data_IF_514036721122
#
_entry.id   IF_514036721122
#
_cell.length_a   1.000
_cell.length_b   1.000
_cell.length_c   1.000
_cell.angle_alpha   90.00
_cell.angle_beta   90.00
_cell.angle_gamma   90.00
#
_symmetry.space_group_name_H-M   'P 1'
#
loop_
_entity.id
_entity.type
_entity.pdbx_description
1 polymer ?
#
# COMPACT_ATOMS: atom_id res chain seq x y z
N UNK A 1 5.56 19.51 -16.07
CA UNK A 1 7.23 19.36 -16.27
C UNK A 1 7.86 18.11 -15.56
N UNK A 2 7.89 16.92 -15.93
CA UNK A 2 8.89 15.71 -15.47
C UNK A 2 9.97 16.17 -15.08
N UNK A 3 10.14 15.49 -13.57
CA UNK A 3 11.01 15.61 -12.94
C UNK A 3 12.55 14.79 -13.81
N UNK A 4 13.59 15.71 -14.38
CA UNK A 4 14.26 15.14 -15.04
C UNK A 4 15.99 15.15 -13.34
N UNK A 5 15.67 15.80 -12.12
CA UNK A 5 16.35 15.87 -11.20
C UNK A 5 15.87 14.53 -10.85
N UNK A 6 17.03 12.92 -11.05
CA UNK A 6 16.73 12.06 -10.43
C UNK A 6 17.21 10.62 -10.90
N UNK A 7 17.57 10.85 -12.41
CA UNK A 7 17.81 9.69 -13.08
C UNK A 7 19.53 9.28 -12.65
N UNK A 8 19.40 7.93 -12.00
CA UNK A 8 20.77 7.80 -12.08
C UNK A 8 21.35 6.16 -12.12
N UNK A 9 22.02 5.47 -11.71
CA UNK A 9 22.69 4.19 -11.96
C UNK A 9 21.22 2.93 -11.63
N UNK A 10 20.66 3.71 -11.10
CA UNK A 10 19.74 2.30 -10.31
C UNK A 10 18.26 1.91 -11.45
N UNK A 11 18.28 3.10 -12.71
CA UNK A 11 17.22 2.89 -13.86
C UNK A 11 17.97 1.74 -14.37
N UNK A 12 18.90 1.53 -14.41
CA UNK A 12 19.41 0.36 -14.97
C UNK A 12 18.41 -1.45 -14.55
N UNK A 13 18.63 -0.91 -12.91
CA UNK A 13 17.87 -2.21 -12.49
C UNK A 13 15.93 -2.37 -12.61
N UNK A 14 15.85 -1.33 -13.09
CA UNK A 14 14.49 -1.06 -13.01
C UNK A 14 13.57 -1.76 -13.73
N UNK A 15 12.55 -2.48 -13.42
CA UNK A 15 11.81 -3.18 -13.76
C UNK A 15 10.94 -2.91 -15.23
N UNK A 16 11.25 -3.57 -16.44
CA UNK A 16 10.75 -3.50 -17.52
C UNK A 16 9.26 -3.67 -17.65
N UNK A 17 8.73 -4.56 -17.18
CA UNK A 17 7.23 -4.56 -17.14
C UNK A 17 6.12 -4.06 -16.02
N UNK A 18 5.58 -4.13 -16.36
CA UNK A 18 4.29 -3.86 -15.03
C UNK A 18 5.15 -2.72 -14.16
N UNK A 19 6.05 -1.94 -14.63
CA UNK A 19 6.73 -0.93 -13.65
C UNK A 19 5.41 0.17 -13.99
N UNK A 20 4.89 1.21 -13.11
CA UNK A 20 3.59 1.96 -13.34
C UNK A 20 4.27 3.57 -13.67
N UNK A 21 5.66 3.78 -13.19
CA UNK A 21 6.58 4.14 -13.56
C UNK A 21 6.74 5.10 -14.86
N UNK A 22 6.76 4.04 -15.87
CA UNK A 22 7.54 4.00 -17.13
C UNK A 22 6.31 4.06 -17.93
N UNK A 23 5.07 3.94 -18.33
CA UNK A 23 4.18 4.53 -18.87
C UNK A 23 3.77 5.75 -18.28
N UNK A 24 3.24 6.16 -16.72
CA UNK A 24 3.40 7.24 -16.64
C UNK A 24 4.34 8.26 -17.44
N UNK A 25 5.66 8.07 -17.02
CA UNK A 25 6.57 9.05 -17.43
C UNK A 25 6.75 8.94 -19.22
N UNK A 26 5.94 8.32 -19.73
CA UNK A 26 5.77 7.73 -20.88
C UNK A 26 4.45 8.51 -21.75
N UNK A 27 3.65 9.03 -20.98
CA UNK A 27 2.23 9.62 -20.97
C UNK A 27 1.16 8.16 -22.08
N UNK A 28 1.91 6.80 -21.39
CA UNK A 28 1.08 5.95 -22.26
C UNK A 28 -0.41 5.49 -21.39
N UNK A 29 -1.49 4.86 -22.50
CA UNK A 29 -2.56 4.50 -21.71
C UNK A 29 -2.42 3.51 -20.82
N UNK A 30 -3.10 2.83 -19.96
CA UNK A 30 -3.53 2.09 -18.99
C UNK A 30 -3.65 0.31 -19.71
N UNK A 31 -2.26 -0.40 -19.30
CA UNK A 31 -1.87 -1.26 -19.73
C UNK A 31 -0.69 -1.60 -20.56
N UNK A 32 0.64 -0.94 -19.74
CA UNK A 32 1.54 -0.78 -19.77
C UNK A 32 2.44 -0.94 -21.49
N UNK A 33 3.80 -1.41 -21.12
CA UNK A 33 4.62 -2.11 -22.21
C UNK A 33 4.59 -3.54 -22.43
N UNK A 34 3.80 -4.19 -21.50
CA UNK A 34 3.24 -5.53 -21.85
C UNK A 34 2.75 -5.71 -22.38
N UNK A 35 1.62 -4.93 -22.63
CA UNK A 35 0.66 -4.80 -23.82
C UNK A 35 0.72 -4.54 -24.98
N UNK A 36 1.73 -3.84 -25.58
CA UNK A 36 2.23 -3.34 -27.36
C UNK A 36 3.40 -4.60 -26.94
N UNK A 37 3.90 -5.26 -26.85
CA UNK A 37 5.28 -5.87 -27.00
C UNK A 37 5.07 -7.65 -26.43
N UNK A 38 3.70 -8.20 -26.18
CA UNK A 38 3.73 -9.57 -25.76
C UNK A 38 5.00 -10.49 -26.24
N UNK A 39 5.50 -10.40 -27.40
CA UNK A 39 7.00 -11.47 -27.61
C UNK A 39 7.89 -11.02 -26.95
N UNK A 40 7.85 -9.86 -26.58
CA UNK A 40 9.59 -9.33 -25.92
C UNK A 40 9.29 -9.77 -24.28
N UNK A 41 8.05 -9.69 -23.80
CA UNK A 41 7.24 -9.93 -22.60
C UNK A 41 7.46 -11.40 -22.49
N UNK A 42 7.54 -12.46 -23.17
CA UNK A 42 7.94 -14.09 -22.84
C UNK A 42 8.89 -14.39 -23.30
N UNK A 43 10.34 -13.63 -23.25
CA UNK A 43 11.34 -13.75 -23.20
C UNK A 43 12.14 -13.33 -21.43
N UNK A 44 12.08 -14.65 -21.01
CA UNK A 44 12.63 -15.01 -19.83
C UNK A 44 14.08 -14.39 -18.63
N UNK A 45 14.58 -13.72 -19.57
CA UNK A 45 15.76 -12.58 -19.43
C UNK A 45 15.84 -11.17 -19.72
N UNK A 46 14.89 -10.69 -20.11
CA UNK A 46 14.49 -9.44 -20.44
C UNK A 46 13.46 -8.65 -19.60
N UNK A 47 13.84 -8.29 -18.12
CA UNK A 47 13.11 -8.25 -17.00
C UNK A 47 12.97 -6.62 -16.86
N UNK A 48 14.36 -5.99 -17.11
CA UNK A 48 14.40 -4.84 -16.88
C UNK A 48 15.01 -3.43 -17.68
N UNK A 49 14.79 -2.52 -17.65
CA UNK A 49 15.29 -1.75 -18.68
C UNK A 49 16.59 -1.58 -18.83
N UNK A 50 17.90 -1.75 -18.36
CA UNK A 50 18.94 -1.84 -18.37
C UNK A 50 19.37 -3.80 -19.24
N UNK A 51 18.77 -4.58 -19.45
CA UNK A 51 18.64 -6.01 -20.10
C UNK A 51 17.97 -5.36 -21.56
N UNK A 52 17.10 -4.35 -21.69
CA UNK A 52 16.60 -3.73 -22.65
C UNK A 52 17.33 -3.02 -23.61
N UNK A 53 18.31 -2.37 -22.97
CA UNK A 53 19.29 -1.30 -23.58
C UNK A 53 19.84 -2.12 -23.73
N UNK A 54 20.57 -3.23 -23.14
CA UNK A 54 21.71 -4.16 -23.34
C UNK A 54 21.43 -4.66 -25.01
N UNK A 55 20.79 -5.71 -24.69
CA UNK A 55 19.98 -6.16 -25.93
C UNK A 55 20.14 -4.88 -27.00
N UNK A 56 19.40 -3.75 -27.14
CA UNK A 56 19.48 -2.78 -28.12
C UNK A 56 20.66 -2.49 -28.59
N UNK A 57 21.78 -2.30 -27.92
CA UNK A 57 22.90 -2.00 -28.35
C UNK A 57 23.80 -2.82 -28.89
N UNK A 58 23.88 -3.86 -28.36
CA UNK A 58 24.13 -5.30 -29.02
C UNK A 58 23.75 -5.62 -30.43
N UNK A 59 22.57 -4.77 -30.98
CA UNK A 59 21.77 -5.12 -32.06
C UNK A 59 22.33 -4.24 -32.76
N UNK A 60 23.14 -3.20 -32.62
CA UNK A 60 23.66 -1.56 -33.25
C UNK A 60 23.49 -2.62 -34.69
N UNK A 61 24.77 -2.53 -34.66
CA UNK A 61 25.55 -3.49 -36.44
C UNK A 61 23.74 -3.48 -37.31
N UNK A 62 23.14 -4.52 -36.78
CA UNK A 62 21.94 -5.07 -37.30
C UNK A 62 20.67 -4.18 -37.56
N UNK A 63 20.66 -3.50 -36.49
CA UNK A 63 19.89 -2.00 -36.74
C UNK A 63 20.09 -0.86 -37.27
N UNK A 64 21.11 -0.81 -37.92
CA UNK A 64 22.05 0.39 -38.59
C UNK A 64 21.46 -0.26 -40.13
N UNK A 65 21.80 -1.24 -40.79
CA UNK A 65 21.80 -2.40 -41.77
C UNK A 65 20.55 -2.52 -41.99
N UNK A 66 19.22 -2.54 -41.34
CA UNK A 66 17.90 -3.02 -41.62
C UNK A 66 17.73 -1.46 -41.79
N UNK A 67 18.27 -0.24 -41.57
CA UNK A 67 17.82 0.81 -41.34
C UNK A 67 18.22 1.64 -42.70
N UNK A 68 19.07 0.95 -42.75
CA UNK A 68 19.77 1.58 -44.27
C UNK A 68 19.07 0.60 -45.60
N UNK A 69 18.54 -0.26 -45.75
CA UNK A 69 17.60 -0.89 -46.56
C UNK A 69 15.77 -0.45 -46.35
N UNK A 70 15.21 -0.18 -47.88
CA UNK A 70 13.74 -0.64 -47.76
C UNK A 70 13.47 -1.66 -47.32
N UNK A 71 11.86 -1.44 -46.26
CA UNK A 71 11.38 -2.67 -46.47
C UNK A 71 10.83 -3.75 -46.70
N UNK A 72 11.22 -4.64 -46.39
CA UNK A 72 11.06 -5.90 -47.13
C UNK A 72 12.27 -6.08 -48.39
N UNK A 73 13.27 -4.80 -48.72
CA UNK A 73 14.34 -5.17 -49.48
C UNK A 73 15.88 -6.22 -48.78
N UNK A 74 15.48 -6.54 -47.77
CA UNK A 74 16.34 -7.42 -47.09
C UNK A 74 16.77 -9.15 -47.61
N UNK A 75 18.10 -9.26 -48.67
CA UNK A 75 17.53 -10.24 -49.28
C UNK A 75 18.53 -11.53 -48.02
N UNK A 76 17.73 -12.87 -48.68
CA UNK A 76 17.70 -13.91 -47.64
C UNK A 76 19.33 -14.02 -47.14
N UNK A 77 20.28 -13.84 -47.94
CA UNK A 77 21.68 -14.45 -47.09
C UNK A 77 21.79 -13.05 -46.21
N UNK A 78 21.68 -12.18 -46.42
CA UNK A 78 21.78 -10.73 -45.40
C UNK A 78 21.10 -11.19 -44.33
N UNK A 79 19.79 -11.50 -43.90
CA UNK A 79 18.66 -12.13 -43.18
C UNK A 79 19.33 -12.97 -42.36
N UNK A 80 20.02 -13.77 -42.81
CA UNK A 80 20.33 -14.99 -41.83
C UNK A 80 21.79 -14.52 -41.37
N UNK A 81 22.62 -13.80 -42.07
CA UNK A 81 23.84 -13.21 -40.99
C UNK A 81 23.29 -12.14 -40.02
N UNK A 82 22.25 -11.82 -40.22
CA UNK A 82 21.48 -10.91 -38.89
C UNK A 82 21.54 -11.75 -37.93
N UNK A 83 20.29 -12.71 -38.26
CA UNK A 83 19.98 -13.58 -37.13
C UNK A 83 21.41 -14.48 -36.21
N UNK A 84 22.41 -14.76 -37.05
CA UNK A 84 23.39 -15.34 -36.56
C UNK A 84 24.09 -14.44 -35.35
N UNK A 85 23.79 -13.06 -36.03
CA UNK A 85 24.77 -12.09 -35.11
C UNK A 85 23.71 -11.52 -33.95
N UNK A 86 22.58 -11.45 -34.27
CA UNK A 86 21.46 -11.82 -32.82
C UNK A 86 21.65 -12.90 -32.29
N UNK A 87 21.66 -13.90 -32.18
CA UNK A 87 21.96 -15.51 -31.68
C UNK A 87 23.31 -15.15 -30.80
N UNK A 88 24.39 -14.38 -31.30
CA UNK A 88 25.62 -14.61 -30.68
C UNK A 88 25.53 -13.14 -29.68
N UNK A 89 24.80 -12.28 -30.49
CA UNK A 89 25.14 -10.81 -29.55
C UNK A 89 24.34 -10.71 -28.13
N UNK A 90 22.64 -11.33 -28.84
CA UNK A 90 21.71 -10.98 -27.61
C UNK A 90 21.47 -12.64 -27.22
N UNK A 91 20.56 -13.18 -27.74
CA UNK A 91 20.05 -14.80 -26.91
C UNK A 91 21.24 -15.33 -26.28
N UNK A 92 22.54 -15.61 -26.83
CA UNK A 92 23.36 -16.13 -25.37
C UNK A 92 23.75 -15.68 -24.26
N UNK A 93 24.35 -14.43 -24.87
CA UNK A 93 25.06 -13.66 -23.96
C UNK A 93 24.42 -12.50 -22.98
N UNK A 94 23.41 -12.19 -23.35
CA UNK A 94 22.09 -11.35 -22.43
C UNK A 94 21.13 -12.31 -21.97
N UNK A 95 20.15 -12.88 -23.02
CA UNK A 95 18.98 -13.34 -22.33
C UNK A 95 19.60 -14.52 -22.20
N UNK A 96 20.78 -14.99 -22.32
CA UNK A 96 21.04 -16.40 -21.80
C UNK A 96 20.06 -17.95 -22.38
N UNK A 97 19.07 -17.89 -23.79
CA UNK A 97 18.46 -18.25 -24.18
C UNK A 97 19.76 -19.09 -25.68
N UNK A 98 19.55 -20.59 -25.33
CA UNK A 98 20.41 -21.32 -26.32
C UNK A 98 19.39 -22.30 -27.07
N UNK A 99 17.90 -22.62 -26.82
CA UNK A 99 17.28 -22.67 -27.71
C UNK A 99 16.14 -22.26 -28.27
N UNK A 100 16.18 -21.79 -29.67
CA UNK A 100 15.57 -21.29 -30.09
C UNK A 100 13.57 -21.43 -30.38
N UNK A 101 13.29 -22.77 -30.04
CA UNK A 101 12.24 -23.15 -29.58
C UNK A 101 11.84 -22.47 -28.64
N UNK A 102 12.33 -21.89 -27.71
CA UNK A 102 11.77 -20.66 -26.30
C UNK A 102 11.70 -19.51 -26.95
N UNK A 103 12.01 -19.28 -28.04
CA UNK A 103 11.76 -17.51 -28.88
C UNK A 103 10.54 -17.52 -29.34
N UNK A 104 9.81 -16.39 -29.46
CA UNK A 104 8.81 -16.25 -30.22
C UNK A 104 9.08 -16.55 -31.55
N UNK A 105 8.23 -16.79 -32.53
CA UNK A 105 8.04 -16.76 -34.01
C UNK A 105 8.35 -15.08 -34.39
N UNK A 106 8.04 -14.28 -34.10
CA UNK A 106 8.05 -12.61 -33.91
C UNK A 106 9.60 -12.37 -33.55
N UNK A 107 10.14 -13.36 -32.78
CA UNK A 107 11.82 -12.52 -32.57
C UNK A 107 12.76 -14.03 -33.13
N UNK A 108 12.80 -14.91 -33.92
CA UNK A 108 13.40 -15.87 -34.45
C UNK A 108 14.18 -15.19 -35.38
N UNK A 109 13.83 -13.94 -35.74
CA UNK A 109 14.44 -13.35 -37.30
C UNK A 109 15.48 -12.14 -36.73
N UNK A 110 16.72 -12.25 -36.91
CA UNK A 110 17.16 -11.11 -36.67
C UNK A 110 16.84 -9.64 -36.50
N UNK A 111 16.66 -9.48 -37.74
CA UNK A 111 16.20 -8.23 -38.24
C UNK A 111 14.70 -7.66 -37.69
N UNK A 112 13.55 -8.74 -37.38
CA UNK A 112 12.49 -8.59 -36.63
C UNK A 112 12.71 -8.16 -35.28
N UNK A 113 13.81 -9.05 -34.50
CA UNK A 113 14.11 -8.59 -32.96
C UNK A 113 14.47 -7.09 -33.32
N UNK A 114 15.85 -6.48 -33.88
CA UNK A 114 16.09 -5.20 -33.99
C UNK A 114 15.06 -4.42 -34.02
N UNK A 115 13.97 -4.90 -34.98
CA UNK A 115 12.99 -3.72 -35.47
C UNK A 115 12.52 -3.62 -34.03
N UNK A 116 11.95 -4.81 -33.56
CA UNK A 116 11.15 -5.07 -32.07
C UNK A 116 11.77 -4.54 -30.98
N UNK A 117 13.08 -4.47 -30.41
CA UNK A 117 13.53 -3.57 -30.13
C UNK A 117 14.03 -2.54 -29.68
N UNK A 118 14.14 -1.42 -30.89
CA UNK A 118 13.95 -0.57 -31.33
C UNK A 118 12.25 0.25 -31.05
N UNK A 119 11.71 -0.13 -31.75
CA UNK A 119 10.03 0.08 -30.92
C UNK A 119 9.71 0.10 -29.78
N UNK A 120 10.24 -1.06 -28.84
CA UNK A 120 10.18 -0.73 -27.37
C UNK A 120 10.81 0.61 -26.66
N UNK A 121 11.96 0.45 -26.84
CA UNK A 121 12.63 1.62 -26.55
C UNK A 121 12.36 3.12 -27.30
N UNK A 122 12.00 2.86 -28.37
CA UNK A 122 11.24 4.11 -28.41
C UNK A 122 10.06 4.61 -27.60
N UNK A 123 9.43 3.56 -26.96
CA UNK A 123 8.56 3.94 -25.82
C UNK A 123 9.05 4.22 -24.33
N UNK A 124 10.26 4.09 -24.39
CA UNK A 124 11.03 4.74 -23.01
C UNK A 124 11.17 6.10 -23.11
N UNK A 125 11.31 6.95 -22.21
CA UNK A 125 11.38 8.38 -22.23
C UNK A 125 13.07 8.37 -22.41
N UNK A 126 13.47 9.46 -23.31
CA UNK A 126 15.02 9.33 -23.42
C UNK A 126 15.62 9.23 -22.52
N UNK A 127 15.56 10.22 -21.80
CA UNK A 127 16.31 10.74 -20.99
C UNK A 127 16.53 9.38 -19.52
N UNK A 128 15.59 8.37 -19.21
CA UNK A 128 16.14 7.00 -19.20
C UNK A 128 17.06 6.26 -19.90
N UNK A 129 16.74 6.36 -21.12
CA UNK A 129 17.56 5.21 -21.92
C UNK A 129 18.92 5.99 -22.08
N UNK A 130 19.08 7.12 -21.72
CA UNK A 130 20.55 7.45 -21.90
C UNK A 130 21.16 7.53 -20.50
N UNK A 131 20.51 7.39 -19.31
CA UNK A 131 20.87 7.08 -18.17
C UNK A 131 21.28 5.64 -18.05
N UNK A 132 20.29 4.56 -18.35
CA UNK A 132 20.85 3.26 -18.39
C UNK A 132 22.01 2.55 -19.14
N UNK A 133 22.15 3.47 -20.25
CA UNK A 133 23.18 3.29 -21.46
C UNK A 133 24.93 3.76 -20.46
N UNK A 134 24.61 4.82 -19.81
CA UNK A 134 25.20 5.78 -19.12
C UNK A 134 25.97 4.73 -17.89
N UNK A 135 25.53 4.36 -17.55
CA UNK A 135 25.53 3.14 -16.55
C UNK A 135 25.65 1.93 -16.90
N UNK A 136 25.60 1.20 -18.04
CA UNK A 136 26.12 -0.07 -18.63
C UNK A 136 28.21 0.38 -19.00
N UNK A 137 27.96 1.55 -19.60
CA UNK A 137 29.28 2.04 -19.51
C UNK A 137 30.12 2.74 -19.05
N UNK A 138 29.54 2.78 -17.91
CA UNK A 138 30.43 3.23 -16.52
C UNK A 138 31.92 2.30 -15.95
N UNK A 139 32.56 2.79 -15.13
CA UNK A 139 33.26 1.36 -14.25
C UNK A 139 32.44 0.80 -13.90
N UNK A 140 32.30 -0.11 -14.09
CA UNK A 140 31.74 -1.75 -12.95
C UNK A 140 30.60 -2.02 -13.50
N UNK A 141 29.90 -1.13 -14.67
CA UNK A 141 28.97 -1.41 -15.71
C UNK A 141 27.77 -1.81 -14.95
N UNK A 142 26.94 -3.04 -15.40
CA UNK A 142 25.59 -3.40 -14.69
C UNK A 142 25.99 -3.27 -12.97
N UNK A 143 26.80 -3.58 -12.41
CA UNK A 143 27.33 -3.85 -10.94
C UNK A 143 27.43 -2.25 -10.14
N UNK A 144 26.96 -1.28 -10.79
CA UNK A 144 27.17 0.08 -10.16
C UNK A 144 25.83 0.88 -10.38
N UNK A 145 25.13 -0.70 -10.37
CA UNK A 145 23.33 -0.40 -10.33
C UNK A 145 23.23 -0.55 -9.06
N UNK A 146 22.49 0.31 -8.04
CA UNK A 146 21.82 -0.28 -6.76
C UNK A 146 21.17 -1.18 -6.57
N UNK A 147 20.95 -2.31 -5.71
CA UNK A 147 20.15 -3.27 -5.30
C UNK A 147 18.83 -2.77 -5.61
N UNK A 148 17.28 -3.78 -6.12
CA UNK A 148 16.10 -3.23 -5.92
C UNK A 148 15.97 -2.59 -5.16
N UNK A 149 15.68 -3.48 -3.68
CA UNK A 149 14.83 -2.20 -2.54
C UNK A 149 15.33 -0.67 -2.58
N UNK A 150 17.10 -0.41 -3.11
CA UNK A 150 17.47 0.88 -3.32
C UNK A 150 16.77 1.58 -4.25
N UNK A 151 16.84 1.13 -5.70
CA UNK A 151 15.54 1.68 -6.79
C UNK A 151 14.41 1.78 -6.52
N UNK A 152 14.05 0.60 -6.19
CA UNK A 152 12.63 1.04 -5.81
C UNK A 152 12.11 2.17 -4.33
N UNK A 153 13.05 2.26 -3.73
CA UNK A 153 12.78 3.81 -2.76
C UNK A 153 13.21 5.06 -3.73
N UNK A 154 13.95 5.19 -4.87
CA UNK A 154 14.44 5.99 -5.55
C UNK A 154 13.00 6.49 -6.61
N UNK A 155 12.02 5.02 -6.91
CA UNK A 155 10.96 4.83 -7.40
C UNK A 155 9.90 6.02 -6.63
N UNK A 156 9.64 5.17 -5.19
CA UNK A 156 8.74 5.35 -4.52
C UNK A 156 8.83 6.75 -3.40
N UNK A 157 10.05 7.41 -3.73
CA UNK A 157 10.52 8.46 -2.64
C UNK A 157 9.32 9.51 -2.54
N UNK A 158 8.71 9.81 -3.92
CA UNK A 158 7.99 10.83 -3.64
C UNK A 158 6.62 10.36 -3.08
N UNK A 159 6.05 9.32 -3.37
CA UNK A 159 4.55 8.65 -2.51
C UNK A 159 5.52 7.98 -1.33
N UNK A 160 6.66 8.02 -1.19
CA UNK A 160 6.68 7.74 0.77
C UNK A 160 7.46 9.07 1.09
N UNK A 161 7.19 10.04 0.19
CA UNK A 161 7.22 11.62 1.18
C UNK A 161 5.80 12.00 1.11
N UNK A 162 4.65 11.51 0.09
CA UNK A 162 3.00 12.31 0.52
C UNK A 162 2.47 11.28 1.58
N UNK A 163 3.32 9.91 2.01
CA UNK A 163 2.87 8.83 2.94
C UNK A 163 3.33 9.72 4.40
N UNK A 164 5.02 10.31 4.63
CA UNK A 164 5.26 10.74 5.67
C UNK A 164 4.59 11.49 5.82
N UNK A 165 4.14 13.06 5.04
CA UNK A 165 3.06 14.27 5.66
C UNK A 165 1.97 13.89 5.86
N UNK A 166 0.97 12.66 5.26
CA UNK A 166 -0.33 11.66 5.75
C UNK A 166 -0.32 11.56 7.27
N UNK A 167 1.03 10.83 8.10
CA UNK A 167 1.25 10.07 8.59
C UNK A 167 1.69 11.09 9.98
N UNK A 168 2.67 12.36 9.68
CA UNK A 168 2.89 13.11 10.68
C UNK A 168 1.70 14.33 10.93
N UNK A 169 0.67 14.54 9.62
CA UNK A 169 -0.50 15.03 10.25
C UNK A 169 -1.67 14.34 10.88
N UNK A 170 -1.36 12.40 10.85
CA UNK A 170 -2.32 12.06 11.54
C UNK A 170 -1.67 11.70 13.13
N UNK A 171 -0.43 11.82 13.25
CA UNK A 171 0.24 11.77 14.93
C UNK A 171 -0.75 13.17 15.19
N UNK A 172 -0.20 14.74 14.45
CA UNK A 172 -0.66 15.90 15.29
C UNK A 172 -1.81 15.44 15.64
N UNK A 173 -2.53 15.52 14.96
CA UNK A 173 -3.76 15.00 15.25
C UNK A 173 -4.24 14.34 16.76
N UNK A 174 -3.46 12.85 16.80
CA UNK A 174 -3.44 11.57 17.46
C UNK A 174 -3.58 12.36 19.15
N UNK A 175 -2.38 13.52 18.76
CA UNK A 175 -1.76 14.03 20.14
C UNK A 175 -2.91 15.08 20.48
N UNK A 176 -3.75 15.73 19.78
CA UNK A 176 -4.78 16.61 19.97
C UNK A 176 -4.78 18.29 20.92
N UNK A 177 -3.40 18.53 20.26
CA UNK A 177 -3.07 20.01 20.08
C UNK A 177 -1.58 20.07 21.25
N UNK A 178 -0.97 18.75 21.71
CA UNK A 178 0.07 18.41 22.19
C UNK A 178 0.98 18.49 21.35
N UNK A 179 2.64 18.83 21.33
CA UNK A 179 3.50 18.16 20.16
C UNK A 179 4.16 16.87 20.61
N UNK A 180 3.87 15.87 19.25
CA UNK A 180 4.34 14.63 19.21
C UNK A 180 5.98 14.37 19.56
N UNK A 181 6.24 13.26 20.03
CA UNK A 181 7.67 13.32 20.37
C UNK A 181 8.37 13.36 18.91
N UNK A 182 9.58 13.14 19.02
CA UNK A 182 10.63 13.27 17.54
C UNK A 182 10.59 11.86 16.88
N UNK A 183 10.58 10.55 18.21
CA UNK A 183 10.16 9.15 17.72
C UNK A 183 9.14 8.57 17.22
N UNK A 184 7.49 9.68 17.34
CA UNK A 184 6.34 9.45 16.97
C UNK A 184 6.04 8.51 15.80
N UNK A 185 7.02 9.26 14.52
CA UNK A 185 6.65 8.62 13.49
C UNK A 185 7.23 7.40 13.09
N UNK A 186 8.48 7.18 13.64
CA UNK A 186 9.49 5.33 13.88
C UNK A 186 8.42 4.86 14.23
N UNK A 187 7.73 5.49 15.39
CA UNK A 187 7.02 4.42 16.77
C UNK A 187 5.73 4.22 15.82
N UNK A 188 5.19 5.27 15.19
CA UNK A 188 4.36 4.74 14.35
C UNK A 188 4.38 3.58 13.01
N UNK A 189 5.17 4.05 11.93
CA UNK A 189 6.14 3.23 11.49
C UNK A 189 5.76 1.17 11.93
N UNK A 190 6.53 1.51 13.28
CA UNK A 190 6.55 0.00 13.75
C UNK A 190 5.65 -0.44 14.50
N UNK A 191 4.34 0.04 14.70
CA UNK A 191 3.07 -0.28 15.00
C UNK A 191 2.45 -1.00 13.88
N UNK A 192 2.44 0.08 12.88
CA UNK A 192 1.49 -0.57 11.57
C UNK A 192 2.48 -1.98 11.21
N UNK A 193 3.77 -1.86 11.12
CA UNK A 193 4.42 -3.43 10.99
C UNK A 193 4.20 -4.49 11.73
N UNK A 194 4.01 -4.03 12.81
CA UNK A 194 3.51 -5.06 14.20
C UNK A 194 2.35 -5.42 13.73
N UNK A 195 1.21 -4.82 14.03
CA UNK A 195 0.14 -5.01 13.30
C UNK A 195 -0.16 -5.87 11.60
N UNK A 196 0.19 -5.33 10.79
CA UNK A 196 0.69 -6.05 9.83
C UNK A 196 0.84 -7.40 9.78
N UNK A 197 1.89 -7.81 10.24
CA UNK A 197 2.19 -9.37 10.57
C UNK A 197 1.17 -9.78 11.60
N UNK A 198 0.79 -9.53 12.22
CA UNK A 198 -0.62 -10.10 13.05
C UNK A 198 -1.68 -11.19 12.26
N UNK A 199 -1.75 -12.67 12.34
CA UNK A 199 -2.53 -13.50 11.79
C UNK A 199 -4.43 -13.12 11.64
N UNK A 200 -4.72 -12.34 10.90
CA UNK A 200 -6.31 -11.70 11.26
C UNK A 200 -6.51 -11.28 9.81
N UNK A 201 -7.86 -11.08 9.90
CA UNK A 201 -8.35 -10.83 8.45
C UNK A 201 -8.69 -9.59 7.20
N UNK A 202 -7.52 -8.74 6.53
CA UNK A 202 -7.18 -7.55 6.34
C UNK A 202 -8.37 -6.52 6.70
N UNK A 203 -9.77 -6.77 6.43
CA UNK A 203 -11.17 -6.50 6.89
C UNK A 203 -10.77 -5.25 8.23
N UNK A 204 -10.60 -6.42 9.12
CA UNK A 204 -9.59 -6.12 10.75
C UNK A 204 -8.62 -4.66 10.52
N UNK A 205 -7.88 -4.90 9.62
CA UNK A 205 -6.42 -4.38 9.55
C UNK A 205 -6.80 -2.97 8.55
N UNK A 206 -7.31 -2.95 7.89
CA UNK A 206 -7.30 -1.75 6.46
C UNK A 206 -8.00 -0.68 6.93
N UNK A 207 -8.79 -0.25 7.86
CA UNK A 207 -9.50 0.78 8.76
C UNK A 207 -8.27 1.48 9.18
N UNK A 208 -7.38 0.78 10.27
CA UNK A 208 -6.31 1.92 10.60
C UNK A 208 -5.52 2.09 10.09
N UNK A 209 -4.99 2.07 9.10
CA UNK A 209 -4.17 2.60 8.18
C UNK A 209 -4.62 3.21 6.77
N UNK A 210 -6.19 3.08 6.30
CA UNK A 210 -7.10 4.36 6.27
C UNK A 210 -7.30 5.61 6.60
N UNK A 211 -7.37 5.13 8.23
CA UNK A 211 -7.72 6.28 9.57
C UNK A 211 -5.68 7.27 9.57
N UNK A 212 -4.93 6.33 9.49
CA UNK A 212 -3.52 6.78 9.13
C UNK A 212 -3.26 7.81 8.60
N UNK A 213 -3.61 7.58 7.10
CA UNK A 213 -3.84 8.58 5.71
C UNK A 213 -5.08 8.94 5.39
N UNK A 214 -5.72 9.34 6.19
CA UNK A 214 -6.87 10.62 5.83
C UNK A 214 -7.56 9.69 4.55
N UNK A 215 -7.75 8.09 4.18
CA UNK A 215 -8.17 7.67 3.04
C UNK A 215 -9.24 6.84 3.13
N UNK A 216 -10.70 7.72 3.74
CA UNK A 216 -12.10 6.93 3.91
C UNK A 216 -12.86 8.03 2.67
N UNK A 217 -13.55 7.71 2.46
CA UNK A 217 -14.21 7.60 1.32
C UNK A 217 -15.00 9.65 2.03
N UNK A 218 -14.63 10.04 1.19
CA UNK A 218 -15.35 12.01 1.07
C UNK A 218 -14.12 12.54 2.34
N UNK A 219 -13.42 12.13 2.75
CA UNK A 219 -12.44 12.68 3.74
C UNK A 219 -11.60 13.74 3.09
N UNK A 220 -10.93 13.51 1.74
CA UNK A 220 -9.82 14.37 0.99
C UNK A 220 -10.97 15.71 0.35
N UNK A 221 -12.04 15.80 -0.22
CA UNK A 221 -13.28 16.22 -0.22
C UNK A 221 -13.94 17.65 0.49
N UNK A 222 -14.10 16.60 2.01
CA UNK A 222 -14.16 17.29 2.93
C UNK A 222 -13.17 18.25 3.37
N UNK A 223 -11.51 17.99 3.43
CA UNK A 223 -10.45 18.71 3.76
C UNK A 223 -10.33 19.84 3.12
N UNK A 224 -10.70 19.27 1.75
CA UNK A 224 -10.58 20.71 0.47
C UNK A 224 -12.25 21.83 0.87
N UNK A 225 -13.16 21.19 1.17
CA UNK A 225 -14.06 22.11 1.63
C UNK A 225 -13.72 22.72 3.02
N UNK A 226 -13.48 22.42 3.57
CA UNK A 226 -13.03 23.02 4.88
C UNK A 226 -11.81 23.88 5.15
N UNK A 227 -11.07 23.84 3.73
CA UNK A 227 -9.95 24.57 3.65
C UNK A 227 -10.87 25.82 3.37
N UNK A 228 -11.96 26.30 1.97
CA UNK A 228 -12.51 27.10 1.59
C UNK A 228 -14.13 27.68 2.43
N UNK A 229 -13.70 27.13 3.76
CA UNK A 229 -14.52 27.33 4.61
C UNK A 229 -15.93 26.86 4.99
N UNK A 230 -15.89 25.87 4.36
CA UNK A 230 -17.37 24.96 4.16
C UNK A 230 -16.91 24.07 5.74
N UNK A 231 -18.03 23.80 6.34
CA UNK A 231 -18.21 22.85 6.80
C UNK A 231 -19.64 21.87 6.79
N UNK A 232 -19.46 20.76 6.92
CA UNK A 232 -20.36 19.73 6.24
C UNK A 232 -21.13 18.79 7.54
N UNK A 233 -21.81 18.75 7.86
CA UNK A 233 -22.70 18.08 9.22
C UNK A 233 -22.60 16.40 8.90
N UNK A 234 -21.79 16.12 10.31
CA UNK A 234 -21.76 14.59 10.08
C UNK A 234 -23.53 13.79 10.16
N UNK A 235 -24.43 12.69 10.10
CA UNK A 235 -25.23 12.11 10.00
C UNK A 235 -25.46 12.13 11.58
N UNK A 236 -24.77 12.10 12.55
CA UNK A 236 -24.97 12.18 14.10
C UNK A 236 -25.11 13.91 14.14
N UNK A 237 -25.86 15.06 13.17
CA UNK A 237 -26.34 16.25 13.55
C UNK A 237 -25.05 17.19 14.03
N UNK A 238 -23.77 16.44 14.16
CA UNK A 238 -22.92 17.47 14.57
C UNK A 238 -22.05 18.25 13.35
N UNK A 239 -21.57 19.56 13.43
CA UNK A 239 -20.61 20.06 12.24
C UNK A 239 -18.96 19.66 12.67
N UNK A 240 -18.53 19.16 11.37
CA UNK A 240 -17.45 18.37 11.48
C UNK A 240 -16.20 19.62 11.75
N UNK A 241 -15.95 20.29 12.19
CA UNK A 241 -15.04 21.55 12.97
C UNK A 241 -13.70 21.11 12.84
N UNK A 242 -13.29 20.21 13.42
CA UNK A 242 -12.23 18.95 14.21
C UNK A 242 -11.84 18.76 12.98
N UNK A 243 -11.99 18.65 11.74
CA UNK A 243 -12.27 17.79 10.29
C UNK A 243 -12.92 16.67 11.13
N UNK A 244 -13.02 15.93 9.75
CA UNK A 244 -14.00 14.23 8.91
C UNK A 244 -13.04 13.31 9.89
N UNK A 245 -12.56 13.07 9.92
CA UNK A 245 -11.22 12.34 10.33
C UNK A 245 -11.70 12.07 12.25
N UNK A 246 -11.07 13.32 13.19
CA UNK A 246 -11.05 13.98 13.98
C UNK A 246 -12.83 13.31 14.70
N UNK A 247 -13.59 13.69 13.83
CA UNK A 247 -15.10 13.56 14.17
C UNK A 247 -15.32 12.31 14.22
N UNK A 248 -15.34 11.72 13.44
CA UNK A 248 -15.96 10.40 13.01
C UNK A 248 -14.86 8.86 14.18
N UNK A 249 -14.09 9.43 14.21
CA UNK A 249 -13.26 8.80 15.22
C UNK A 249 -12.78 8.75 16.27
N UNK A 250 -13.39 9.94 16.54
CA UNK A 250 -13.21 10.35 18.42
C UNK A 250 -14.25 11.37 18.92
N UNK A 251 -14.85 12.24 18.11
CA UNK A 251 -15.57 13.22 18.48
C UNK A 251 -17.23 12.40 18.76
N UNK A 252 -17.33 12.32 17.39
CA UNK A 252 -18.89 11.66 17.00
C UNK A 252 -18.74 10.88 18.68
N UNK A 253 -20.40 10.80 18.67
CA UNK A 253 -21.04 10.39 19.91
C UNK A 253 -21.16 8.54 19.75
N UNK A 254 -21.50 8.04 18.48
CA UNK A 254 -20.99 7.05 18.48
C UNK A 254 -19.84 6.28 18.35
N UNK A 255 -18.68 6.64 18.58
CA UNK A 255 -17.26 7.10 18.58
C UNK A 255 -17.24 7.03 20.19
N UNK A 256 -17.58 8.50 20.85
CA UNK A 256 -17.89 8.63 22.31
C UNK A 256 -18.53 7.17 23.07
N UNK A 257 -19.52 6.71 23.04
CA UNK A 257 -19.87 5.81 23.08
C UNK A 257 -19.33 3.74 23.29
N UNK A 258 -18.74 3.59 21.85
CA UNK A 258 -17.64 3.15 22.04
C UNK A 258 -16.02 3.08 23.18
N UNK A 259 -16.18 3.79 23.21
CA UNK A 259 -14.84 4.63 24.25
C UNK A 259 -14.90 4.45 25.43
N UNK A 260 -16.07 5.02 25.66
CA UNK A 260 -17.01 5.33 27.35
C UNK A 260 -16.66 3.46 28.07
N UNK A 261 -17.63 2.49 27.21
CA UNK A 261 -17.45 1.08 27.11
C UNK A 261 -16.06 0.78 27.52
N UNK A 262 -14.91 1.15 26.60
CA UNK A 262 -13.95 0.61 26.69
C UNK A 262 -12.77 1.51 27.81
N UNK A 263 -13.67 2.47 28.03
CA UNK A 263 -12.63 3.27 29.44
C UNK A 263 -13.47 2.33 30.52
N UNK A 264 -14.39 2.25 30.88
CA UNK A 264 -15.31 1.69 32.19
C UNK A 264 -14.68 -0.14 32.31
N UNK A 265 -14.76 -0.51 30.96
CA UNK A 265 -14.25 -2.33 30.81
C UNK A 265 -12.83 -2.07 31.10
N UNK A 266 -11.93 -1.37 30.90
CA UNK A 266 -10.32 -1.24 30.73
C UNK A 266 -10.03 -0.90 32.35
N UNK A 267 -10.88 0.09 32.92
CA UNK A 267 -10.71 0.77 34.18
C UNK A 267 -9.37 1.64 34.10
N UNK A 268 -9.28 2.39 32.87
CA UNK A 268 -7.98 3.50 32.36
C UNK A 268 -8.37 4.25 31.64
N UNK A 269 -8.16 5.37 31.63
CA UNK A 269 -8.48 6.43 30.65
C UNK A 269 -7.47 6.00 29.33
N UNK A 270 -8.63 6.32 28.29
CA UNK A 270 -8.02 6.43 26.78
C UNK A 270 -7.87 7.01 26.40
N UNK A 271 -6.52 7.60 25.74
CA UNK A 271 -6.50 8.77 25.27
C UNK A 271 -6.63 8.96 23.84
N UNK A 272 -6.84 9.57 22.93
CA UNK A 272 -6.68 9.60 20.67
C UNK A 272 -5.62 9.12 20.68
N UNK A 273 -4.42 9.18 21.00
CA UNK A 273 -3.20 8.70 21.16
C UNK A 273 -2.66 7.25 21.06
N UNK A 274 -3.25 6.86 22.59
CA UNK A 274 -3.53 5.49 22.39
C UNK A 274 -4.11 4.84 21.55
N UNK A 275 -5.42 4.89 20.90
CA UNK A 275 -6.14 4.36 20.33
C UNK A 275 -5.65 4.52 19.16
N UNK A 276 -5.34 6.03 18.20
CA UNK A 276 -4.92 5.92 17.17
C UNK A 276 -3.44 5.50 16.71
N UNK A 277 -2.51 5.57 17.48
CA UNK A 277 -1.15 5.27 17.76
C UNK A 277 -0.84 3.66 18.11
N UNK A 278 -1.55 3.38 18.52
CA UNK A 278 -1.92 1.63 19.08
C UNK A 278 -0.37 1.63 20.58
N UNK A 279 -0.33 2.45 21.09
CA UNK A 279 0.16 2.72 22.43
C UNK A 279 -0.85 2.23 23.77
N UNK A 280 -0.36 1.33 24.18
CA UNK A 280 -0.91 0.71 25.37
C UNK A 280 -1.07 1.77 26.82
N UNK A 281 -2.28 2.02 27.12
CA UNK A 281 -2.66 2.90 28.36
C UNK A 281 -1.75 1.70 29.43
N UNK A 282 -1.18 2.60 30.53
CA UNK A 282 -0.22 2.25 31.44
C UNK A 282 -0.77 0.99 32.14
N UNK A 283 0.12 -0.03 32.29
CA UNK A 283 -0.74 -1.05 33.07
C UNK A 283 -1.94 -2.27 32.31
N UNK A 284 -1.40 -1.93 30.42
CA UNK A 284 -2.32 -2.91 30.01
C UNK A 284 -1.45 -3.13 28.72
N UNK A 285 -1.27 -4.26 28.22
CA UNK A 285 -0.39 -5.32 27.33
C UNK A 285 -0.44 -4.91 26.39
N UNK A 286 1.08 -4.31 25.52
CA UNK A 286 0.83 -3.96 24.08
C UNK A 286 0.20 -4.57 23.00
N UNK A 287 0.23 -6.21 23.37
CA UNK A 287 0.29 -7.48 22.54
C UNK A 287 -1.62 -7.51 22.60
N UNK A 288 -2.10 -7.62 23.63
CA UNK A 288 -3.42 -7.21 23.27
C UNK A 288 -4.15 -5.93 23.00
N UNK A 289 -3.16 -5.00 23.22
CA UNK A 289 -3.96 -3.28 22.69
C UNK A 289 -3.87 -3.60 21.38
N UNK A 290 -2.83 -3.91 20.62
CA UNK A 290 -2.90 -4.14 18.97
C UNK A 290 -4.07 -4.34 18.66
N UNK A 291 -4.34 -5.76 19.10
CA UNK A 291 -5.81 -6.44 18.82
C UNK A 291 -7.17 -5.49 18.73
N UNK A 292 -7.32 -4.93 20.23
CA UNK A 292 -8.57 -4.14 20.57
C UNK A 292 -8.15 -2.93 19.64
N UNK A 293 -7.36 -2.25 19.40
CA UNK A 293 -7.36 -0.75 18.48
C UNK A 293 -8.07 -1.22 17.18
N UNK A 294 -7.23 -2.48 16.65
CA UNK A 294 -7.70 -2.56 15.11
C UNK A 294 -9.16 -3.39 15.37
N UNK A 295 -10.02 -3.91 16.28
CA UNK A 295 -11.37 -4.39 16.37
C UNK A 295 -12.16 -2.61 16.15
N UNK A 296 -11.51 -1.87 17.48
CA UNK A 296 -12.06 -0.68 17.75
C UNK A 296 -12.02 0.13 16.55
N UNK A 297 -11.30 0.65 15.66
CA UNK A 297 -11.38 1.33 14.45
C UNK A 297 -12.05 0.79 13.62
N UNK A 298 -12.05 -0.34 13.47
CA UNK A 298 -12.66 -1.38 12.45
C UNK A 298 -14.40 -1.48 12.96
N UNK A 299 -14.97 -1.15 14.23
CA UNK A 299 -16.31 -0.97 14.45
C UNK A 299 -15.95 0.57 14.49
N UNK A 300 -15.77 1.74 14.29
CA UNK A 300 -15.86 2.89 14.29
C UNK A 300 -16.53 2.88 12.80
N UNK A 301 -15.38 2.49 12.31
CA UNK A 301 -15.48 2.54 10.05
C UNK A 301 -17.24 1.70 10.20
N UNK A 302 -17.61 0.57 10.84
CA UNK A 302 -18.73 0.28 10.19
C UNK A 302 -19.68 1.43 10.99
N UNK A 303 -19.79 1.74 12.08
CA UNK A 303 -20.67 2.94 12.49
C UNK A 303 -20.25 3.99 11.54
N UNK A 304 -19.44 4.25 11.07
CA UNK A 304 -20.00 5.47 9.96
C UNK A 304 -20.56 5.38 8.79
N UNK A 305 -20.20 4.26 8.54
CA UNK A 305 -21.17 3.69 6.94
C UNK A 305 -22.59 3.65 7.61
N UNK A 306 -22.92 2.84 8.69
CA UNK A 306 -24.38 2.70 9.45
C UNK A 306 -24.74 4.39 9.02
N UNK A 307 -24.23 5.18 9.55
CA UNK A 307 -24.74 6.55 9.70
C UNK A 307 -24.70 6.98 8.84
N UNK A 308 -24.42 7.18 7.40
CA UNK A 308 -24.19 7.46 6.21
C UNK A 308 -25.43 6.32 5.68
N UNK A 309 -26.18 5.26 5.72
CA UNK A 309 -26.48 4.90 4.95
C UNK A 309 -28.22 4.98 5.57
N UNK A 310 -28.30 5.46 7.06
CA UNK A 310 -29.20 5.43 7.48
C UNK A 310 -29.72 7.44 7.38
N UNK A 311 -28.89 7.94 6.64
CA UNK A 311 -29.02 9.82 6.74
C UNK A 311 -30.04 10.31 5.79
N UNK A 312 -30.97 9.29 4.98
CA UNK A 312 -31.92 9.87 4.13
C UNK A 312 -33.56 9.51 4.57
N UNK A 313 -33.31 8.63 5.91
CA UNK A 313 -34.22 7.48 6.55
C UNK A 313 -34.68 7.93 7.03
N UNK A 314 -34.66 9.13 7.92
CA UNK A 314 -34.87 9.39 9.49
C UNK A 314 -36.03 11.07 9.45
N UNK A 315 -37.38 11.23 10.04
CA UNK A 315 -37.59 11.77 10.79
C UNK A 315 -36.75 12.66 12.02
N UNK A 316 -36.70 13.72 12.46
CA UNK A 316 -35.92 14.07 13.60
C UNK A 316 -35.81 13.66 14.75
N UNK A 317 -36.81 12.80 15.27
CA UNK A 317 -37.35 11.91 16.44
C UNK A 317 -36.72 11.02 16.15
N UNK A 318 -36.76 10.46 14.81
CA UNK A 318 -36.56 8.64 14.54
C UNK A 318 -34.72 9.46 14.67
N UNK A 319 -34.12 10.37 14.31
CA UNK A 319 -32.51 10.43 13.86
C UNK A 319 -31.56 10.08 15.73
N UNK A 320 -32.37 10.50 16.81
CA UNK A 320 -31.77 10.30 18.03
C UNK A 320 -31.61 8.85 17.96
N UNK A 321 -32.45 8.17 18.17
CA UNK A 321 -32.92 6.80 18.14
C UNK A 321 -32.16 6.33 17.38
N UNK A 322 -31.66 6.19 16.09
CA UNK A 322 -31.21 5.76 15.23
C UNK A 322 -29.56 6.03 15.52
N UNK A 323 -29.03 7.05 15.72
CA UNK A 323 -28.15 7.28 15.95
C UNK A 323 -27.42 6.55 17.40
N UNK A 324 -28.63 6.33 18.90
CA UNK A 324 -28.30 5.82 19.66
C UNK A 324 -27.81 3.95 19.46
N UNK A 325 -29.04 3.31 18.71
CA UNK A 325 -29.18 2.15 17.97
C UNK A 325 -27.56 2.04 17.41
N UNK A 326 -27.01 2.54 16.29
CA UNK A 326 -25.72 2.72 16.21
C UNK A 326 -24.57 2.26 16.67
N UNK A 327 -24.30 3.63 17.90
CA UNK A 327 -23.61 3.16 19.33
C UNK A 327 -23.86 1.83 19.38
N UNK A 328 -24.69 1.05 20.07
CA UNK A 328 -25.14 -0.30 20.40
C UNK A 328 -24.68 -1.53 19.13
N UNK A 329 -24.54 -0.89 18.02
CA UNK A 329 -24.42 -2.17 17.24
C UNK A 329 -22.32 -2.09 16.72
N UNK A 330 -22.19 -0.59 17.03
CA UNK A 330 -20.96 -0.71 17.03
C UNK A 330 -20.18 -0.99 18.44
N UNK A 331 -20.73 -1.25 19.54
CA UNK A 331 -20.09 -1.64 20.87
C UNK A 331 -20.18 -3.13 20.23
N UNK A 332 -20.92 -3.84 19.74
CA UNK A 332 -21.27 -5.31 19.70
C UNK A 332 -20.30 -5.40 18.28
N UNK A 333 -20.28 -4.55 17.19
CA UNK A 333 -19.31 -5.00 16.45
C UNK A 333 -17.95 -5.27 17.13
N UNK A 334 -17.46 -4.48 18.15
CA UNK A 334 -16.13 -4.13 18.76
C UNK A 334 -16.12 -5.77 19.46
N UNK A 335 -17.15 -6.22 20.21
CA UNK A 335 -16.71 -7.56 21.02
C UNK A 335 -16.98 -8.34 19.93
N UNK A 336 -17.56 -8.81 19.01
CA UNK A 336 -17.60 -9.83 18.42
C UNK A 336 -16.63 -9.80 17.11
N UNK A 337 -15.86 -8.64 17.16
CA UNK A 337 -14.30 -8.55 16.58
C UNK A 337 -13.43 -9.45 17.48
N UNK A 338 -13.68 -8.70 18.50
CA UNK A 338 -12.80 -9.72 19.59
C UNK A 338 -12.38 -10.97 19.80
N UNK A 339 -13.55 -12.04 19.67
CA UNK A 339 -14.68 -13.05 20.14
C UNK A 339 -14.54 -13.62 18.30
N UNK A 340 -14.42 -13.29 17.54
CA UNK A 340 -13.51 -13.96 15.97
C UNK A 340 -11.96 -14.26 15.67
N UNK A 341 -11.32 -12.75 16.84
CA UNK A 341 -9.92 -13.19 16.79
C UNK A 341 -9.78 -14.32 17.71
N UNK A 342 -10.73 -14.81 19.04
CA UNK A 342 -10.47 -15.83 20.00
C UNK A 342 -10.30 -16.94 18.98
N UNK A 343 -11.54 -16.81 17.69
CA UNK A 343 -11.69 -18.28 17.63
C UNK A 343 -10.91 -19.09 16.24
N UNK A 344 -9.26 -17.83 15.80
CA UNK A 344 -8.44 -18.08 14.86
C UNK A 344 -7.45 -19.15 15.60
N UNK A 345 -7.91 -19.78 17.27
CA UNK A 345 -7.12 -20.37 17.68
C UNK A 345 -5.14 -20.01 17.31
N UNK A 346 -4.98 -18.64 16.89
CA UNK A 346 -3.91 -18.71 16.48
C UNK A 346 -3.08 -17.71 17.85
N UNK A 347 -2.38 -17.81 18.97
CA UNK A 347 -2.12 -16.74 19.54
C UNK A 347 -0.81 -15.92 18.73
N UNK A 348 -0.39 -14.42 18.49
CA UNK A 348 -0.01 -13.67 18.50
C UNK A 348 1.82 -14.66 19.06
N UNK A 349 2.68 -14.12 18.37
CA UNK A 349 4.66 -14.53 19.08
C UNK A 349 4.44 -13.73 20.65
N UNK A 350 5.13 -13.85 21.39
CA UNK A 350 5.11 -14.10 22.52
C UNK A 350 3.99 -13.80 23.24
N UNK A 351 2.43 -14.73 22.95
CA UNK A 351 1.56 -14.48 23.61
C UNK A 351 1.44 -14.67 25.19
N UNK A 352 2.44 -15.99 25.59
CA UNK A 352 2.68 -16.30 26.70
C UNK A 352 2.95 -15.19 27.58
N UNK A 353 3.61 -13.97 27.44
CA UNK A 353 3.88 -12.90 28.25
C UNK A 353 2.68 -12.21 28.49
N UNK A 354 1.36 -12.14 27.89
CA UNK A 354 0.18 -11.86 28.16
C UNK A 354 -0.25 -12.11 29.66
N UNK A 355 -0.47 -11.11 30.43
CA UNK A 355 -0.95 -11.13 31.73
C UNK A 355 -2.18 -12.37 32.22
N UNK A 356 -3.02 -12.90 32.97
CA UNK A 356 -4.23 -13.82 32.96
C UNK A 356 -5.23 -13.05 33.14
N UNK A 357 -4.99 -11.40 33.48
CA UNK A 357 -5.91 -10.31 34.11
C UNK A 357 -6.16 -9.66 33.27
N UNK A 358 -5.92 -9.74 31.79
CA UNK A 358 -6.21 -8.41 30.94
C UNK A 358 -7.53 -8.48 30.19
N UNK A 359 -7.59 -6.53 30.88
CA UNK A 359 -9.47 -6.82 30.48
C UNK A 359 -10.20 -7.32 29.46
N UNK A 360 -9.63 -7.38 27.93
CA UNK A 360 -10.10 -7.64 26.64
C UNK A 360 -9.80 -8.83 26.27
N UNK A 361 -8.76 -9.60 26.50
CA UNK A 361 -8.23 -10.98 26.11
C UNK A 361 -6.84 -11.58 26.83
N UNK A 362 -7.40 -12.44 27.54
CA UNK A 362 -6.27 -13.24 28.68
C UNK A 362 -5.52 -14.34 27.74
N UNK A 363 -4.47 -14.87 28.23
CA UNK A 363 -3.94 -16.45 27.70
C UNK A 363 -5.09 -17.60 28.96
N UNK A 364 -5.31 -18.53 28.64
CA UNK A 364 -5.62 -19.43 28.91
C UNK A 364 -4.23 -20.24 29.72
N UNK A 365 -4.36 -21.62 30.40
CA UNK A 365 -3.47 -22.46 31.14
C UNK A 365 -2.60 -23.20 30.09
N UNK A 366 -3.20 -23.26 28.80
CA UNK A 366 -2.81 -23.73 27.36
C UNK A 366 -2.34 -23.08 27.05
N UNK A 367 -1.97 -21.71 26.82
CA UNK A 367 -1.45 -20.67 26.13
C UNK A 367 -2.09 -20.60 25.09
N UNK A 368 -3.29 -20.88 24.71
CA UNK A 368 -4.42 -20.19 24.08
C UNK A 368 -5.49 -18.52 24.55
N UNK A 369 -5.89 -17.81 23.63
CA UNK A 369 -6.22 -16.35 23.66
C UNK A 369 -7.89 -16.81 23.97
N UNK A 370 -7.64 -16.18 25.13
CA UNK A 370 -9.63 -15.81 25.72
C UNK A 370 -9.78 -14.60 25.57
N UNK A 371 -11.10 -14.22 25.54
CA UNK A 371 -12.01 -13.39 25.62
C UNK A 371 -12.61 -13.18 26.88
N UNK A 372 -12.26 -11.56 27.57
CA UNK A 372 -12.69 -11.30 28.28
C UNK A 372 -13.65 -9.97 28.13
N UNK A 373 -14.71 -10.46 28.03
CA UNK A 373 -15.82 -9.77 28.04
C UNK A 373 -16.71 -9.13 29.02
N UNK A 374 -17.60 -8.29 29.23
CA UNK A 374 -18.59 -7.49 29.77
C UNK A 374 -19.41 -9.30 30.29
N UNK A 375 -19.32 -9.14 31.82
CA UNK A 375 -19.76 -10.39 32.27
C UNK A 375 -21.79 -10.84 31.86
N UNK A 376 -21.56 -11.44 31.24
CA UNK A 376 -23.47 -11.96 30.70
C UNK A 376 -23.95 -12.21 32.28
N UNK A 377 -23.30 -12.48 33.07
CA UNK A 377 -24.30 -13.47 34.71
C UNK A 377 -24.47 -12.44 35.62
N UNK A 378 -24.69 -11.61 36.06
CA UNK A 378 -25.35 -10.45 36.30
C UNK A 378 -26.54 -10.51 36.56
N UNK A 379 -27.65 -11.24 37.50
CA UNK A 379 -28.83 -11.39 37.58
C UNK A 379 -29.47 -9.97 37.43
N UNK A 380 -30.57 -9.37 37.34
CA UNK A 380 -30.88 -8.07 37.20
C UNK A 380 -30.89 -8.06 39.13
N UNK A 381 -30.74 -6.82 40.03
CA UNK A 381 -30.91 -6.66 40.64
C UNK A 381 -32.77 -7.05 41.35
N UNK A 382 -32.84 -7.63 42.19
CA UNK A 382 -34.82 -7.66 42.11
C UNK A 382 -34.99 -6.36 43.00
N UNK A 383 -36.42 -5.98 42.76
CA UNK A 383 -36.52 -4.62 43.16
C UNK A 383 -36.56 -4.63 44.41
#
# INVERSE_FOLDING_TARGET
MTPTHGLGPWCFALPLWGNPVLPCAAGLQAGGLERDFPALMALPGLLTLGTAVRCWEALAAVRQLVASKPAGALGPRLARRCTIQYKRSVLRPILRITDMARVPPELQSGPDAAAQFSALLARVPAAWRVAASATLHAPGGAASAPPAPQATQLQLAPAYDALRVRHLAFIQEAYSGAAPPAEAIHALRAALARLWALVWEPRHKEPLWRLAVNGFTGFGMLAAWAADGRVEKCPCGTQMTAGARVHHFWDCVVAEALRDVMREHANVDITRNQLWLVQAPPGLSQAVWDIVCLAAVAALEYGRQRLYACRDAADRTAEVAVVRRIGVEVIADFWSRLAAFVSLRRPPRRWDLVPNQHPFLASDDVGGVILVGPTADSPPASP
#
